data_IF_667347491587
#
_entry.id   IF_667347491587
#
_cell.length_a   1.000
_cell.length_b   1.000
_cell.length_c   1.000
_cell.angle_alpha   90.00
_cell.angle_beta   90.00
_cell.angle_gamma   90.00
#
_symmetry.space_group_name_H-M   'P 1'
#
loop_
_entity.id
_entity.type
_entity.pdbx_description
1 polymer ?
#
# COMPACT_ATOMS: atom_id res chain seq x y z
N UNK A 1 -14.79 -22.87 -12.85
CA UNK A 1 -14.01 -22.92 -12.36
C UNK A 1 -13.72 -21.52 -11.52
N UNK A 2 -14.57 -20.92 -10.82
CA UNK A 2 -14.35 -19.79 -10.28
C UNK A 2 -13.35 -19.13 -9.21
N UNK A 3 -13.48 -20.09 -8.67
CA UNK A 3 -12.56 -20.22 -7.59
C UNK A 3 -10.65 -19.67 -8.16
N UNK A 4 -10.47 -20.46 -9.11
CA UNK A 4 -9.10 -20.30 -9.65
C UNK A 4 -8.75 -18.88 -9.76
N UNK A 5 -10.36 -17.89 -10.07
CA UNK A 5 -9.98 -16.54 -10.37
C UNK A 5 -9.63 -15.56 -9.38
N UNK A 6 -10.53 -15.77 -8.66
CA UNK A 6 -10.38 -15.63 -7.15
C UNK A 6 -8.52 -15.89 -6.29
N UNK A 7 -8.36 -16.87 -6.47
CA UNK A 7 -6.94 -17.34 -6.04
C UNK A 7 -5.56 -16.77 -6.53
N UNK A 8 -6.15 -16.12 -8.22
CA UNK A 8 -5.10 -15.42 -8.90
C UNK A 8 -5.02 -13.96 -8.63
N UNK A 9 -6.07 -13.17 -7.35
CA UNK A 9 -6.45 -12.45 -7.36
C UNK A 9 -5.67 -11.29 -6.42
N UNK A 10 -4.75 -10.37 -6.75
CA UNK A 10 -3.99 -9.72 -5.19
C UNK A 10 -4.50 -9.38 -4.40
N UNK A 11 -3.88 -8.98 -3.38
CA UNK A 11 -4.59 -8.44 -2.47
C UNK A 11 -3.48 -7.22 -1.89
N UNK A 12 -4.10 -6.09 -1.83
CA UNK A 12 -3.67 -4.64 -1.44
C UNK A 12 -4.16 -3.75 0.16
N UNK A 13 -3.32 -3.74 0.94
CA UNK A 13 -3.48 -3.44 2.10
C UNK A 13 -3.41 -1.45 2.01
N UNK A 14 -4.50 -0.98 1.81
CA UNK A 14 -4.34 0.60 1.78
C UNK A 14 -4.72 1.54 3.41
N UNK A 15 -3.39 1.86 3.82
CA UNK A 15 -3.57 2.58 5.02
C UNK A 15 -3.33 3.68 5.50
N UNK A 16 -4.35 3.97 6.12
CA UNK A 16 -3.88 6.26 6.64
C UNK A 16 -5.35 6.47 5.76
N UNK A 17 -6.06 6.16 4.61
CA UNK A 17 -6.69 6.94 3.42
C UNK A 17 -7.91 7.39 4.27
N UNK A 18 -8.74 8.43 4.55
CA UNK A 18 -9.98 8.88 4.83
C UNK A 18 -11.05 8.30 3.33
N UNK A 19 -12.19 8.09 3.48
CA UNK A 19 -13.01 7.43 2.60
C UNK A 19 -13.31 7.71 1.03
N UNK A 20 -13.22 9.43 1.39
CA UNK A 20 -12.97 9.69 -0.39
C UNK A 20 -11.50 9.38 -0.95
N UNK A 21 -10.37 9.08 -0.37
CA UNK A 21 -9.28 9.15 -1.12
C UNK A 21 -9.21 7.62 -1.08
N UNK A 22 -9.58 6.65 0.20
CA UNK A 22 -9.64 5.68 -0.01
C UNK A 22 -10.78 4.80 -1.63
N UNK A 23 -11.62 5.07 -1.54
CA UNK A 23 -12.29 5.30 -3.12
C UNK A 23 -11.79 5.35 -3.97
N UNK A 24 -10.91 6.90 -3.77
CA UNK A 24 -9.82 7.14 -5.23
C UNK A 24 -9.32 5.69 -5.50
N UNK A 25 -8.24 4.85 -4.54
CA UNK A 25 -7.08 4.19 -4.51
C UNK A 25 -7.63 3.09 -5.23
N UNK A 26 -9.10 2.51 -4.49
CA UNK A 26 -9.34 1.47 -5.11
C UNK A 26 -10.15 1.64 -6.34
N UNK A 27 -10.57 2.86 -6.62
CA UNK A 27 -10.62 3.14 -8.41
C UNK A 27 -9.42 2.66 -9.10
N UNK A 28 -8.66 3.34 -8.89
CA UNK A 28 -7.09 3.37 -9.63
C UNK A 28 -6.76 1.83 -9.64
N UNK A 29 -6.31 1.34 -8.87
CA UNK A 29 -6.42 -0.09 -8.35
C UNK A 29 -7.19 -0.72 -9.43
N UNK A 30 -8.25 -0.71 -9.33
CA UNK A 30 -9.00 -2.21 -9.82
C UNK A 30 -8.92 -1.73 -11.12
N UNK A 31 -9.01 -0.82 -11.64
CA UNK A 31 -9.26 -0.01 -12.89
C UNK A 31 -7.93 -0.42 -13.72
N UNK A 32 -7.10 -0.84 -13.06
CA UNK A 32 -5.44 -1.08 -14.11
C UNK A 32 -4.94 -2.72 -13.59
N UNK A 33 -5.57 -3.27 -12.38
CA UNK A 33 -4.95 -4.63 -12.05
C UNK A 33 -6.19 -5.47 -11.37
N UNK A 34 -6.32 -6.63 -11.56
CA UNK A 34 -7.43 -7.77 -10.97
C UNK A 34 -6.81 -7.96 -9.15
N UNK A 35 -7.17 -7.15 -8.88
CA UNK A 35 -6.72 -6.87 -7.24
C UNK A 35 -8.14 -6.45 -6.23
N UNK A 36 -8.02 -6.83 -5.17
CA UNK A 36 -8.57 -6.54 -4.02
C UNK A 36 -8.00 -5.74 -2.98
N UNK A 37 -8.72 -4.27 -3.30
CA UNK A 37 -8.18 -3.71 -2.05
C UNK A 37 -8.77 -3.89 -0.66
N UNK A 38 -8.11 -3.71 0.64
CA UNK A 38 -8.37 -3.58 2.39
C UNK A 38 -7.99 -2.68 2.63
N UNK A 39 -9.21 -1.85 3.86
CA UNK A 39 -8.39 -0.50 3.94
C UNK A 39 -8.23 -0.59 5.20
N UNK A 40 -6.86 -0.18 6.27
CA UNK A 40 -6.63 -0.11 7.42
C UNK A 40 -6.67 1.36 7.40
N UNK A 41 -5.92 1.66 8.94
CA UNK A 41 -5.91 3.15 9.34
C UNK A 41 -4.55 3.71 10.47
N UNK A 42 -4.43 2.81 10.60
CA UNK A 42 -3.12 2.71 12.16
C UNK A 42 -2.04 1.45 12.07
N UNK A 43 -1.14 1.67 12.88
CA UNK A 43 -0.23 0.38 13.13
C UNK A 43 -1.25 -0.74 13.22
N UNK A 44 -2.18 -0.90 14.48
CA UNK A 44 -2.43 -2.05 15.14
C UNK A 44 -3.54 -2.42 14.05
N UNK A 45 -4.48 -2.06 13.64
CA UNK A 45 -5.08 -2.94 12.27
C UNK A 45 -4.43 -3.26 11.42
N UNK A 46 -3.43 -2.33 10.79
CA UNK A 46 -2.87 -2.80 9.80
C UNK A 46 -2.00 -4.28 10.11
N UNK A 47 -1.29 -3.98 11.16
CA UNK A 47 -0.61 -5.25 11.83
C UNK A 47 -0.93 -6.71 11.70
N UNK A 48 -2.34 -6.09 12.06
CA UNK A 48 -3.43 -7.61 12.44
C UNK A 48 -3.60 -8.04 11.07
N UNK A 49 -4.23 -7.35 9.97
CA UNK A 49 -4.72 -7.76 8.95
C UNK A 49 -3.49 -8.40 8.20
N UNK A 50 -2.38 -7.58 8.32
CA UNK A 50 -1.01 -8.42 7.65
C UNK A 50 -0.49 -9.55 8.24
N UNK A 51 -1.29 -9.97 9.56
CA UNK A 51 -0.32 -11.33 10.74
C UNK A 51 -1.45 -12.39 9.55
N UNK A 52 -2.67 -11.59 9.27
CA UNK A 52 -3.92 -12.90 9.33
C UNK A 52 -4.31 -13.10 7.46
N UNK A 53 -3.46 -12.46 6.93
CA UNK A 53 -3.54 -12.74 5.43
C UNK A 53 -2.73 -12.31 4.42
N UNK A 54 -2.75 -12.59 3.58
CA UNK A 54 -1.73 -12.91 2.35
C UNK A 54 -1.85 -11.41 1.61
N UNK A 55 -0.93 -10.21 1.74
CA UNK A 55 -0.60 -9.10 0.62
C UNK A 55 0.42 -9.35 -0.10
N UNK A 56 -0.21 -8.72 -1.41
CA UNK A 56 1.06 -8.65 -2.48
C UNK A 56 1.76 -7.18 -2.10
N UNK A 57 0.98 -6.05 -1.40
CA UNK A 57 1.66 -4.65 -1.15
C UNK A 57 0.93 -4.06 -0.28
N UNK A 58 1.71 -3.57 0.26
CA UNK A 58 0.37 -2.26 1.13
C UNK A 58 1.17 -0.96 0.78
N UNK A 59 0.42 -0.36 0.69
CA UNK A 59 0.36 1.48 0.17
C UNK A 59 0.22 2.11 1.63
N UNK A 60 1.20 2.88 1.89
CA UNK A 60 0.97 3.67 3.61
C UNK A 60 1.25 5.28 3.27
N UNK A 61 0.00 5.84 3.68
CA UNK A 61 -0.23 7.49 3.45
C UNK A 61 0.73 7.91 4.11
N UNK A 62 1.61 8.65 4.12
CA UNK A 62 2.48 9.53 4.60
C UNK A 62 2.13 9.95 5.97
N UNK A 63 0.76 10.58 5.89
CA UNK A 63 0.05 11.30 6.76
C UNK A 63 -1.27 10.39 7.22
N UNK A 64 -1.19 9.51 8.49
CA UNK A 64 -2.40 8.82 8.44
C UNK A 64 -3.65 9.85 8.63
N UNK A 65 -4.76 9.57 8.11
CA UNK A 65 -5.94 9.92 8.10
C UNK A 65 -6.69 10.40 9.36
N UNK A 66 -6.38 9.43 10.51
CA UNK A 66 -7.29 9.73 11.97
C UNK A 66 -6.22 10.45 12.70
N UNK A 67 -5.14 10.53 12.81
CA UNK A 67 -4.33 11.58 13.95
C UNK A 67 -3.25 11.93 13.37
N UNK A 68 -3.26 12.09 11.93
CA UNK A 68 -1.83 12.84 11.20
C UNK A 68 -0.59 11.95 11.58
N UNK A 69 -0.55 11.57 12.15
CA UNK A 69 0.78 10.47 12.29
C UNK A 69 1.61 10.55 11.30
N UNK A 70 3.08 10.03 11.65
CA UNK A 70 3.95 9.75 10.06
C UNK A 70 3.44 8.04 9.88
N UNK A 71 3.30 7.53 8.33
CA UNK A 71 3.19 6.46 7.91
C UNK A 71 4.25 5.79 8.37
N UNK A 72 5.10 6.68 8.17
CA UNK A 72 6.69 5.97 8.29
C UNK A 72 7.37 5.09 9.34
N UNK A 73 6.14 5.30 10.80
CA UNK A 73 6.39 4.70 11.72
C UNK A 73 6.19 3.15 11.84
N UNK A 74 4.91 2.88 10.60
CA UNK A 74 4.19 1.39 10.41
C UNK A 74 4.93 0.74 9.55
N UNK A 75 5.73 1.94 8.96
CA UNK A 75 6.86 1.00 7.64
C UNK A 75 7.78 0.76 8.39
N UNK A 76 8.44 0.87 9.28
CA UNK A 76 9.17 0.64 10.32
C UNK A 76 8.66 -0.87 11.07
N UNK A 77 7.72 -0.59 11.58
CA UNK A 77 7.08 -1.63 12.44
C UNK A 77 6.86 -3.09 11.62
N UNK A 78 6.33 -3.02 10.30
CA UNK A 78 6.46 -4.02 9.37
C UNK A 78 8.07 -4.81 8.81
N UNK A 79 8.68 -3.79 8.73
CA UNK A 79 10.31 -3.99 8.23
C UNK A 79 10.84 -4.99 9.62
N UNK A 80 10.86 -4.52 10.91
CA UNK A 80 11.59 -5.29 12.09
C UNK A 80 10.71 -6.45 12.49
N UNK A 81 9.47 -6.70 11.52
CA UNK A 81 9.15 -8.38 12.30
C UNK A 81 9.23 -8.92 11.23
N UNK A 82 10.29 -10.03 11.97
CA UNK A 82 10.78 -11.14 10.89
C UNK A 82 9.42 -11.72 10.05
N UNK A 83 7.94 -11.87 10.30
CA UNK A 83 7.08 -12.67 9.97
C UNK A 83 6.18 -11.49 8.61
N UNK A 84 6.88 -10.54 8.95
CA UNK A 84 6.15 -9.37 7.86
C UNK A 84 7.40 -8.60 7.07
N UNK A 85 8.34 -8.57 7.02
CA UNK A 85 9.62 -7.70 6.78
C UNK A 85 9.88 -7.86 5.40
N UNK A 86 9.01 -9.41 4.71
CA UNK A 86 9.05 -9.39 3.14
C UNK A 86 7.92 -8.88 2.43
N UNK A 87 7.10 -8.28 3.15
CA UNK A 87 5.92 -7.41 2.58
C UNK A 87 6.28 -6.41 1.54
N UNK A 88 5.90 -6.28 0.87
CA UNK A 88 6.41 -5.02 -0.05
C UNK A 88 5.64 -3.68 0.28
N UNK A 89 6.16 -2.90 0.78
CA UNK A 89 5.87 -1.36 1.53
C UNK A 89 6.35 -0.58 0.53
N UNK A 90 5.12 0.83 0.23
CA UNK A 90 4.95 1.65 -0.74
C UNK A 90 4.02 2.83 0.58
N UNK A 91 4.96 4.17 0.45
CA UNK A 91 4.56 5.00 0.86
C UNK A 91 3.82 6.12 0.01
N UNK A 92 2.58 6.33 0.37
CA UNK A 92 2.37 7.58 -0.39
C UNK A 92 2.42 8.70 -0.27
N UNK A 93 3.07 9.49 -1.21
CA UNK A 93 3.37 10.87 -0.96
C UNK A 93 4.15 11.60 -2.32
N UNK A 94 3.68 12.99 -2.95
CA UNK A 94 3.93 13.55 -4.00
C UNK A 94 5.30 13.76 -3.27
N UNK A 95 6.21 13.79 -2.37
CA UNK A 95 7.60 14.71 -2.27
C UNK A 95 8.58 13.93 -1.99
N UNK A 96 9.75 13.96 -3.23
CA UNK A 96 10.47 13.10 -3.52
C UNK A 96 11.39 12.81 -2.43
N UNK A 97 11.61 13.82 -1.39
CA UNK A 97 12.53 13.17 -0.46
C UNK A 97 11.64 12.43 0.92
N UNK A 98 10.54 12.31 0.87
CA UNK A 98 9.79 11.50 1.25
C UNK A 98 9.71 10.22 1.09
N UNK A 99 9.77 9.63 -0.44
CA UNK A 99 10.15 8.88 -1.04
C UNK A 99 11.68 8.36 -0.74
N UNK A 100 12.75 9.01 -0.97
CA UNK A 100 14.09 8.99 -0.52
C UNK A 100 14.01 8.35 0.97
N UNK A 101 13.52 9.42 2.16
CA UNK A 101 13.30 8.32 2.93
C UNK A 101 12.64 6.90 3.38
N UNK A 102 11.82 6.81 2.59
CA UNK A 102 11.24 5.40 2.77
C UNK A 102 12.00 4.62 1.99
N UNK A 103 12.49 4.66 0.97
CA UNK A 103 13.52 3.22 0.43
C UNK A 103 14.59 3.26 1.95
N UNK A 104 15.20 4.32 2.34
CA UNK A 104 15.94 3.78 3.24
C UNK A 104 15.80 3.12 4.64
N UNK A 105 14.14 3.32 4.40
CA UNK A 105 14.08 2.16 5.88
C UNK A 105 13.29 0.97 5.35
N UNK A 106 13.56 0.87 4.19
CA UNK A 106 13.01 -0.51 3.27
C UNK A 106 12.40 -0.37 2.55
N UNK A 107 11.22 0.66 1.97
CA UNK A 107 10.16 0.70 1.22
C UNK A 107 10.50 0.50 -0.24
N UNK A 108 9.54 -0.24 -1.20
CA UNK A 108 9.97 0.10 -2.22
C UNK A 108 9.31 1.83 -2.99
N UNK A 109 9.84 2.24 -3.77
CA UNK A 109 9.95 3.91 -4.38
C UNK A 109 8.26 3.45 -4.70
N UNK A 110 7.19 4.73 -4.22
CA UNK A 110 5.94 4.33 -4.00
C UNK A 110 5.26 5.55 -5.70
N UNK A 111 4.23 6.49 -4.84
CA UNK A 111 3.79 7.43 -5.41
C UNK A 111 3.35 8.43 -4.63
N UNK A 112 2.23 9.50 -5.81
CA UNK A 112 1.60 9.90 -4.66
C UNK A 112 -0.05 10.55 -5.42
N UNK A 113 -0.54 10.84 -5.11
CA UNK A 113 -2.16 10.78 -5.55
C UNK A 113 -2.56 11.59 -6.37
N UNK A 114 -1.61 12.45 -6.82
CA UNK A 114 -1.13 13.09 -8.43
C UNK A 114 -0.54 12.38 -9.67
N UNK A 115 -0.16 11.74 -8.80
CA UNK A 115 0.49 10.77 -10.24
C UNK A 115 -0.27 9.56 -10.94
N UNK A 116 -1.57 9.37 -10.72
CA UNK A 116 -2.68 8.44 -10.85
C UNK A 116 -2.87 8.80 -12.16
N UNK A 117 -3.11 9.30 -13.01
CA UNK A 117 -2.83 9.25 -14.55
C UNK A 117 -1.56 9.09 -15.09
N UNK A 118 -0.33 9.01 -14.52
CA UNK A 118 0.96 9.23 -14.58
C UNK A 118 0.99 7.52 -15.18
N UNK A 119 1.34 6.97 -16.69
CA UNK A 119 1.97 5.74 -16.96
C UNK A 119 2.92 5.34 -15.99
N UNK A 120 4.00 5.66 -15.54
CA UNK A 120 5.70 5.46 -14.68
C UNK A 120 4.69 4.76 -13.32
N UNK A 121 3.58 5.36 -12.85
CA UNK A 121 2.90 4.83 -11.73
C UNK A 121 2.37 3.59 -12.06
N UNK A 122 1.72 3.12 -12.97
CA UNK A 122 1.31 1.56 -13.44
C UNK A 122 2.80 0.65 -13.57
N UNK A 123 3.55 1.57 -13.99
CA UNK A 123 4.61 0.47 -14.40
C UNK A 123 5.46 0.05 -13.02
N UNK A 124 5.08 0.99 -12.24
CA UNK A 124 5.74 0.50 -10.83
C UNK A 124 5.24 -0.27 -9.91
N UNK A 125 3.52 -0.42 -10.22
CA UNK A 125 3.01 -0.97 -9.45
C UNK A 125 2.97 -2.97 -10.30
N UNK A 126 2.97 -2.79 -11.39
CA UNK A 126 2.99 -4.30 -12.22
C UNK A 126 4.35 -5.33 -11.61
N UNK A 127 4.90 -4.43 -11.38
CA UNK A 127 6.00 -5.94 -10.73
C UNK A 127 5.21 -6.97 -9.20
N UNK A 128 4.18 -5.78 -8.68
CA UNK A 128 3.48 -6.23 -7.75
C UNK A 128 2.40 -6.90 -7.78
N UNK A 129 1.66 -6.22 -8.55
CA UNK A 129 0.33 -6.65 -8.88
C UNK A 129 -0.26 -7.42 -10.10
N UNK A 130 0.58 -7.79 -10.86
CA UNK A 130 0.20 -8.47 -11.92
C UNK A 130 1.00 -10.04 -12.13
#
# INVERSE_FOLDING_TARGET
MAPRKEVMSKRVLDVGNCGPDFGSMVRFLTKNFDCQVDQAHGPEDTLEKLRGGDYALVLVNRKLDQDYSDGSEILKQIKADPALQNTPVMIITNHAEHQDAAEALGAERGFGKLEFGDPATVEKLEKFLR
#
